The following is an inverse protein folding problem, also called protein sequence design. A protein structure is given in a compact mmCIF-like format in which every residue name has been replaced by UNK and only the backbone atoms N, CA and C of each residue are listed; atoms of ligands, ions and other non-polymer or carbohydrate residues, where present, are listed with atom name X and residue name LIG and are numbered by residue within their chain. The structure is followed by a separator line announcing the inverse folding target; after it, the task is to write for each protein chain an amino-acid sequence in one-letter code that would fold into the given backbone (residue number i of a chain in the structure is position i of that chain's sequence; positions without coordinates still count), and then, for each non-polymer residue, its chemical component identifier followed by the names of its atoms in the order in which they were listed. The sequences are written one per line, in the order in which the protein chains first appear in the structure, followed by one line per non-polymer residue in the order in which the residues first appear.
data_IF_850486232169
#
_entry.id   IF_850486232169
#
_cell.length_a   1.000
_cell.length_b   1.000
_cell.length_c   1.000
_cell.angle_alpha   90.00
_cell.angle_beta   90.00
_cell.angle_gamma   90.00
#
_symmetry.space_group_name_H-M   'P 1'
#
loop_
_entity.id
_entity.type
_entity.pdbx_description
1 polymer ?
#
# COMPACT_ATOMS: atom_id res chain seq x y z
N UNK A 1 3.87 -3.01 20.65
CA UNK A 1 3.59 -1.51 20.37
C UNK A 1 2.47 -1.96 19.70
N UNK A 2 1.21 -1.09 20.28
CA UNK A 2 0.05 -0.74 19.98
C UNK A 2 -0.18 -0.41 18.41
N UNK A 3 0.83 0.34 17.86
CA UNK A 3 0.91 0.71 16.51
C UNK A 3 0.80 -0.22 15.52
N UNK A 4 2.00 -1.12 15.76
CA UNK A 4 2.09 -2.40 14.96
C UNK A 4 1.23 -3.00 14.52
N UNK A 5 0.22 -3.24 15.30
CA UNK A 5 -1.03 -4.53 14.45
C UNK A 5 -1.87 -3.50 13.94
N UNK A 6 -2.33 -2.27 13.97
CA UNK A 6 -3.37 -1.67 13.23
C UNK A 6 -2.58 -1.45 11.66
N UNK A 7 -1.12 -0.93 11.78
CA UNK A 7 -0.32 -0.94 10.85
C UNK A 7 -0.73 -2.34 9.71
N UNK A 8 -0.20 -3.22 10.42
CA UNK A 8 -0.25 -4.44 9.68
C UNK A 8 -1.77 -4.67 9.01
N UNK A 9 -2.59 -4.26 10.21
CA UNK A 9 -4.00 -4.79 9.80
C UNK A 9 -4.51 -4.06 8.37
N UNK A 10 -4.30 -2.72 8.63
CA UNK A 10 -3.90 -1.47 7.20
C UNK A 10 -3.40 -2.19 5.69
N UNK A 11 -2.27 -2.71 6.03
CA UNK A 11 -1.41 -3.07 5.04
C UNK A 11 -2.01 -4.56 4.51
N UNK A 12 -1.97 -5.32 5.47
CA UNK A 12 -2.42 -6.77 5.27
C UNK A 12 -3.77 -6.81 4.18
N UNK A 13 -4.64 -5.58 4.13
CA UNK A 13 -5.96 -5.26 3.00
C UNK A 13 -5.41 -5.07 1.84
N UNK A 14 -4.08 -4.13 1.88
CA UNK A 14 -3.98 -3.84 0.29
C UNK A 14 -3.33 -4.99 0.04
N UNK A 15 -2.64 -6.40 0.75
CA UNK A 15 -2.44 -7.52 0.26
C UNK A 15 -3.39 -8.79 -0.56
N UNK A 16 -4.06 -8.66 0.59
CA UNK A 16 -5.34 -9.60 -0.04
C UNK A 16 -5.90 -9.23 -1.52
N UNK A 17 -6.09 -7.71 -1.71
CA UNK A 17 -6.72 -7.51 -2.66
C UNK A 17 -6.17 -7.19 -3.85
N UNK A 18 -4.77 -8.03 -3.56
CA UNK A 18 -4.14 -7.61 -4.75
C UNK A 18 -3.11 -8.91 -4.88
N UNK A 19 -3.83 -10.36 -4.19
CA UNK A 19 -3.44 -11.61 -4.44
C UNK A 19 -3.51 -12.23 -5.63
N UNK A 20 -4.87 -12.14 -6.07
CA UNK A 20 -4.71 -12.78 -7.40
C UNK A 20 -4.43 -12.07 -8.68
N UNK A 21 -3.96 -10.59 -8.61
CA UNK A 21 -3.08 -10.27 -9.48
C UNK A 21 -1.42 -10.65 -10.05
N UNK A 22 -1.86 -11.42 -10.94
CA UNK A 22 -0.79 -11.85 -11.56
C UNK A 22 0.98 -11.01 -12.25
N UNK A 23 0.19 -9.60 -12.85
CA UNK A 23 1.39 -8.80 -13.08
C UNK A 23 1.48 -7.89 -12.42
N UNK A 24 2.42 -6.75 -12.31
CA UNK A 24 2.72 -5.34 -11.56
C UNK A 24 1.53 -4.46 -12.61
N UNK A 25 0.74 -3.88 -11.95
CA UNK A 25 0.01 -2.65 -12.86
C UNK A 25 0.81 -1.25 -12.45
N UNK A 26 0.88 -0.65 -13.73
CA UNK A 26 1.39 0.66 -13.52
C UNK A 26 0.46 1.48 -13.14
N UNK A 27 1.31 2.60 -12.15
CA UNK A 27 0.75 3.66 -10.94
C UNK A 27 -0.19 5.06 -12.48
N UNK A 28 -1.01 4.94 -12.12
CA UNK A 28 -1.74 5.76 -13.41
C UNK A 28 -2.19 7.24 -11.80
N UNK A 29 -1.28 7.86 -11.22
CA UNK A 29 -2.27 9.15 -10.56
C UNK A 29 -3.02 9.98 -11.85
N UNK A 30 -3.45 10.31 -13.10
CA UNK A 30 -3.56 11.09 -13.69
C UNK A 30 -4.96 10.83 -13.78
N UNK A 31 -5.48 9.54 -13.44
CA UNK A 31 -7.04 9.37 -13.84
C UNK A 31 -7.62 9.38 -11.88
N UNK A 32 -7.18 9.89 -10.95
CA UNK A 32 -7.42 9.26 -9.61
C UNK A 32 -8.92 10.82 -9.44
N UNK A 33 -9.93 10.18 -9.08
CA UNK A 33 -11.11 11.18 -8.78
C UNK A 33 -10.97 11.73 -7.25
N UNK A 34 -10.39 10.83 -5.93
CA UNK A 34 -10.66 11.41 -4.98
C UNK A 34 -9.69 11.76 -4.66
N UNK A 35 -9.20 13.16 -3.22
CA UNK A 35 -8.01 13.42 -3.22
C UNK A 35 -6.92 12.59 -2.08
N UNK A 36 -7.97 11.36 -1.57
CA UNK A 36 -7.42 10.17 -0.75
C UNK A 36 -6.62 9.19 -1.95
N UNK A 37 -6.65 9.37 -3.13
CA UNK A 37 -6.25 8.86 -3.85
C UNK A 37 -4.62 9.37 -4.18
N UNK A 38 -4.63 10.57 -4.36
CA UNK A 38 -3.41 11.19 -4.34
C UNK A 38 -2.62 11.25 -3.33
N UNK A 39 -3.14 11.47 -2.09
CA UNK A 39 -2.56 11.87 -0.61
C UNK A 39 -1.66 10.04 -0.72
N UNK A 40 -2.45 8.94 -0.57
CA UNK A 40 -2.07 7.57 -0.79
C UNK A 40 -0.55 7.37 -1.53
N UNK A 41 -1.03 7.52 -2.65
CA UNK A 41 0.02 7.80 -3.75
C UNK A 41 1.55 8.35 -3.39
N UNK A 42 1.27 9.67 -3.00
CA UNK A 42 2.32 10.49 -2.23
C UNK A 42 3.20 10.13 -1.18
N UNK A 43 2.19 9.62 -0.09
CA UNK A 43 2.67 8.91 0.81
C UNK A 43 3.35 7.42 0.79
N UNK A 44 2.67 6.69 -0.66
CA UNK A 44 3.68 5.39 -1.18
C UNK A 44 5.38 6.01 -1.53
N UNK A 45 5.29 6.90 -2.58
CA UNK A 45 6.05 7.39 -3.10
C UNK A 45 7.03 8.00 -2.33
N UNK A 46 7.42 8.28 -0.68
CA UNK A 46 7.95 8.60 -0.25
C UNK A 46 8.34 7.40 0.92
N UNK A 47 7.57 6.39 0.82
CA UNK A 47 7.74 5.34 1.59
C UNK A 47 8.60 4.11 0.81
N UNK A 48 8.22 4.04 -0.45
CA UNK A 48 9.29 3.38 -1.35
C UNK A 48 10.73 4.39 -1.58
N UNK A 49 11.32 5.17 -1.37
CA UNK A 49 12.18 6.23 -1.28
C UNK A 49 12.98 6.27 -0.31
N UNK A 50 12.27 6.11 1.08
CA UNK A 50 12.98 5.94 2.33
C UNK A 50 13.01 4.27 2.31
N UNK A 51 12.87 3.17 2.18
CA UNK A 51 12.75 1.86 1.80
C UNK A 51 14.18 1.75 1.04
N UNK A 52 14.52 2.22 -0.19
CA UNK A 52 15.46 2.40 -1.54
C UNK A 52 16.73 3.06 -0.59
N UNK A 53 16.48 4.16 0.02
CA UNK A 53 17.71 4.78 0.57
C UNK A 53 18.07 4.42 1.85
N UNK A 54 17.62 3.38 2.44
CA UNK A 54 17.86 2.88 4.15
C UNK A 54 19.39 1.84 4.19
N UNK A 55 20.03 2.12 5.09
CA UNK A 55 21.30 1.36 5.21
C UNK A 55 20.66 0.06 5.42
N UNK A 56 19.67 -0.14 6.43
CA UNK A 56 18.96 -1.38 6.76
C UNK A 56 17.72 -1.45 6.58
N UNK A 57 17.08 -1.46 5.37
CA UNK A 57 15.58 -1.80 4.83
C UNK A 57 14.79 -1.95 6.39
N UNK A 58 15.12 -3.73 6.36
CA UNK A 58 14.11 -4.43 7.11
C UNK A 58 14.16 -3.68 8.68
N UNK A 59 14.76 -2.94 8.72
CA UNK A 59 14.53 -2.15 10.67
C UNK A 59 13.77 -0.66 10.53
N UNK A 60 14.51 0.00 8.59
CA UNK A 60 13.04 0.95 8.20
C UNK A 60 11.77 0.63 8.12
N UNK A 61 11.43 -1.11 7.93
CA UNK A 61 10.23 -0.98 6.78
C UNK A 61 8.74 -1.16 8.38
N UNK A 62 9.22 -1.93 9.23
CA UNK A 62 8.01 -0.95 10.74
C UNK A 62 7.41 0.17 10.80
N UNK A 63 8.77 1.15 10.52
CA UNK A 63 8.53 2.69 10.33
C UNK A 63 7.45 3.30 9.52
N UNK A 64 8.21 2.36 7.97
CA UNK A 64 7.53 2.81 6.66
C UNK A 64 5.91 2.46 6.62
N UNK A 65 5.52 1.20 7.36
CA UNK A 65 4.52 0.40 7.42
C UNK A 65 3.46 1.24 8.33
N UNK A 66 3.96 1.73 9.41
CA UNK A 66 3.30 2.77 10.65
C UNK A 66 2.86 3.89 9.75
N UNK A 67 3.91 4.78 9.29
CA UNK A 67 3.21 5.80 8.89
C UNK A 67 2.40 5.71 7.75
N UNK A 68 2.44 4.89 6.65
CA UNK A 68 1.10 4.36 5.80
C UNK A 68 0.02 4.07 6.57
N UNK A 69 -0.17 3.63 7.77
CA UNK A 69 -1.67 3.26 8.27
C UNK A 69 -2.74 4.16 8.09
N UNK A 70 -2.30 5.57 8.29
CA UNK A 70 -3.15 6.74 8.61
C UNK A 70 -3.96 6.97 6.85
N UNK A 71 -2.96 6.73 5.57
CA UNK A 71 -3.78 7.12 4.59
C UNK A 71 -4.07 5.90 3.39
N UNK A 72 -4.16 4.97 4.25
CA UNK A 72 -4.37 3.53 3.86
C UNK A 72 -6.03 3.80 4.79
N UNK A 73 -5.76 3.96 5.44
CA UNK A 73 -7.63 3.71 6.28
C UNK A 73 -8.25 4.49 5.56
N UNK A 74 -7.66 6.34 5.08
CA UNK A 74 -8.68 6.70 5.18
C UNK A 74 -8.82 6.81 3.61
N UNK A 75 -8.02 6.47 2.36
CA UNK A 75 -8.06 5.86 1.06
C UNK A 75 -9.16 4.74 1.03
N UNK A 76 -9.42 4.05 1.97
CA UNK A 76 -10.09 2.92 2.00
C UNK A 76 -11.48 3.30 2.51
N UNK A 77 -11.91 4.35 3.81
CA UNK A 77 -12.87 4.60 4.08
C UNK A 77 -13.89 5.02 2.75
N UNK A 78 -12.93 5.97 1.26
CA UNK A 78 -13.77 6.80 0.37
C UNK A 78 -13.62 6.05 -0.65
N UNK A 79 -13.07 5.00 -1.02
CA UNK A 79 -12.70 4.84 -2.11
C UNK A 79 -13.07 3.42 -2.15
N UNK A 80 -13.83 3.02 -3.37
CA UNK A 80 -14.36 1.30 -3.83
C UNK A 80 -13.44 0.92 -5.03
N UNK A 81 -12.32 0.27 -4.09
CA UNK A 81 -11.10 -0.18 -5.50
C UNK A 81 -11.66 -0.90 -6.51
N UNK A 82 -12.20 -2.05 -6.24
CA UNK A 82 -13.43 -2.30 -7.68
C UNK A 82 -14.77 -1.31 -8.14
N UNK A 83 -13.81 -0.49 -8.46
CA UNK A 83 -15.02 0.62 -8.94
C UNK A 83 -15.46 0.09 -11.01
N UNK A 84 -16.47 -0.04 -11.19
CA UNK A 84 -17.11 -0.02 -12.48
C UNK A 84 -16.09 0.41 -13.95
N UNK A 85 -15.56 1.99 -13.67
CA UNK A 85 -14.44 2.81 -14.53
C UNK A 85 -13.44 1.60 -14.30
N UNK A 86 -13.56 1.22 -15.26
CA UNK A 86 -12.08 0.58 -15.97
C UNK A 86 -10.49 1.03 -15.71
N UNK A 87 -10.74 2.09 -16.13
CA UNK A 87 -9.00 2.78 -15.57
C UNK A 87 -8.79 3.66 -14.26
N UNK A 88 -10.00 3.81 -13.50
CA UNK A 88 -10.32 4.23 -12.06
C UNK A 88 -9.65 2.78 -11.50
N UNK A 89 -10.24 1.69 -11.72
CA UNK A 89 -10.06 0.19 -11.29
C UNK A 89 -8.57 0.23 -11.10
N UNK A 90 -7.91 0.07 -12.46
CA UNK A 90 -6.35 -0.54 -12.46
C UNK A 90 -6.02 0.50 -11.86
N UNK A 91 -6.16 1.68 -12.20
CA UNK A 91 -5.16 2.91 -10.94
C UNK A 91 -5.17 2.33 -9.84
N UNK A 92 -6.51 2.25 -8.75
CA UNK A 92 -6.84 1.94 -7.92
C UNK A 92 -6.38 0.63 -7.39
N UNK A 93 -5.95 -0.42 -8.02
CA UNK A 93 -5.44 -1.71 -8.42
C UNK A 93 -3.79 -1.35 -7.58
N UNK A 94 -3.25 -0.75 -9.10
CA UNK A 94 -2.21 -0.97 -8.94
C UNK A 94 -1.80 0.09 -7.67
N UNK A 95 -2.10 0.63 -7.17
CA UNK A 95 -1.28 1.73 -5.70
C UNK A 95 -1.46 1.10 -5.06
N UNK A 96 -2.66 0.30 -4.66
CA UNK A 96 -2.83 -0.88 -3.55
C UNK A 96 -1.75 -2.17 -3.58
N UNK A 97 -1.52 -2.38 -4.80
CA UNK A 97 -0.03 -3.54 -5.29
C UNK A 97 0.83 -3.25 -4.87
N UNK A 98 1.37 -1.62 -6.01
CA UNK A 98 2.40 -0.92 -5.03
C UNK A 98 3.10 -1.31 -3.51
N UNK A 99 1.83 -0.68 -3.09
CA UNK A 99 1.99 -0.44 -1.46
C UNK A 99 1.76 -1.82 -0.64
N UNK A 100 1.17 -3.24 -1.31
CA UNK A 100 1.40 -4.58 -0.89
C UNK A 100 3.04 -4.69 -1.40
N UNK A 101 3.56 -4.67 -2.10
CA UNK A 101 5.53 -5.08 -2.39
C UNK A 101 5.95 -4.18 -1.99
N UNK A 102 6.05 -3.02 -1.03
CA UNK A 102 6.94 -2.71 -0.26
C UNK A 102 7.95 -3.62 0.53
N UNK A 103 7.52 -4.52 1.25
CA UNK A 103 8.58 -5.34 1.86
C UNK A 103 8.49 -5.89 1.33
N UNK A 104 8.43 -6.79 -0.24
CA UNK A 104 9.32 -7.57 -1.18
C UNK A 104 10.64 -7.65 -1.30
N UNK A 105 11.29 -8.61 -0.86
CA UNK A 105 13.51 -8.50 -1.08
C UNK A 105 13.58 -8.06 0.57
N UNK A 106 12.77 -7.69 1.17
CA UNK A 106 13.27 -7.29 2.77
C UNK A 106 12.66 -7.82 4.07
N UNK A 107 11.07 -8.67 3.58
CA UNK A 107 10.81 -9.47 5.12
C UNK A 107 9.29 -10.17 3.90
N UNK A 108 8.79 -11.51 4.48
CA UNK A 108 8.24 -12.34 3.55
C UNK A 108 6.40 -12.01 5.18
N UNK A 109 6.08 -10.81 5.04
CA UNK A 109 5.09 -10.82 5.93
C UNK A 109 3.82 -11.75 5.78
N UNK A 110 3.96 -12.38 5.16
CA UNK A 110 2.79 -13.69 4.92
C UNK A 110 2.74 -14.53 5.97
N UNK A 111 4.05 -14.52 6.82
CA UNK A 111 4.34 -15.60 7.79
C UNK A 111 3.58 -15.25 9.35
N UNK A 112 3.16 -13.90 9.18
CA UNK A 112 2.40 -13.50 10.74
C UNK A 112 1.15 -13.60 10.90
N UNK A 113 1.14 -13.68 11.99
CA UNK A 113 -0.57 -13.88 12.62
C UNK A 113 -1.34 -13.05 12.41
N UNK A 114 -2.45 -13.01 11.58
CA UNK A 114 -3.24 -12.28 10.90
C UNK A 114 -3.64 -11.65 9.73
N UNK A 115 -2.68 -12.45 9.12
CA UNK A 115 -2.34 -12.49 7.24
C UNK A 115 -3.82 -13.18 7.01
#
# INVERSE_FOLDING_TARGET
LPAWGDAFTAYARCARITRALDATLALNAAVYAESVESALHDAYIAAAATLESAVEPAAALGGVLVGLQAPINAYFERVLVNADDESLRQARLALVQHIARLPAGIADLSKLQGF
#
